data_IF_109367372430
#
_entry.id   IF_109367372430
#
_cell.length_a   1.000
_cell.length_b   1.000
_cell.length_c   1.000
_cell.angle_alpha   90.00
_cell.angle_beta   90.00
_cell.angle_gamma   90.00
#
_symmetry.space_group_name_H-M   'P 1'
#
loop_
_entity.id
_entity.type
_entity.pdbx_description
1 polymer ?
#
# COMPACT_ATOMS: atom_id res chain seq x y z
N UNK A 1 -10.22 2.16 2.72
CA UNK A 1 -9.73 3.41 3.61
C UNK A 1 -9.44 4.45 2.83
N UNK A 2 -9.46 5.70 3.01
CA UNK A 2 -8.57 6.62 2.15
C UNK A 2 -7.95 7.65 2.82
N UNK A 3 -6.99 8.48 2.15
CA UNK A 3 -6.26 9.62 2.57
C UNK A 3 -5.88 10.54 1.07
N UNK A 4 -5.90 11.54 1.34
CA UNK A 4 -4.44 12.29 0.66
C UNK A 4 -3.44 12.67 1.40
N UNK A 5 -2.84 12.45 0.18
CA UNK A 5 -1.19 12.42 0.91
C UNK A 5 -0.62 13.65 0.05
N UNK A 6 0.49 14.59 0.17
CA UNK A 6 1.06 15.58 -0.62
C UNK A 6 1.46 14.78 -1.67
N UNK A 7 1.83 15.51 -3.29
CA UNK A 7 2.85 15.10 -3.77
C UNK A 7 3.85 16.26 -3.43
N UNK A 8 5.14 15.26 -4.57
CA UNK A 8 6.56 15.18 -4.25
C UNK A 8 7.07 16.57 -4.48
N UNK A 9 6.14 17.35 -5.56
CA UNK A 9 6.69 18.72 -5.63
C UNK A 9 6.06 19.94 -4.22
N UNK A 10 4.93 19.01 -3.39
CA UNK A 10 4.34 19.66 -2.49
C UNK A 10 3.34 21.00 -3.05
N UNK A 11 2.86 20.70 -4.12
CA UNK A 11 1.66 21.68 -4.73
C UNK A 11 0.62 21.19 -5.30
N UNK A 12 0.36 19.63 -4.62
CA UNK A 12 -1.06 19.18 -4.72
C UNK A 12 -1.34 18.12 -3.74
N UNK A 13 -1.56 17.34 -3.99
CA UNK A 13 -2.16 15.60 -3.19
C UNK A 13 -2.68 14.96 -4.19
N UNK A 14 -2.40 13.51 -3.79
CA UNK A 14 -3.17 12.29 -4.47
C UNK A 14 -3.55 11.40 -3.56
N UNK A 15 -4.40 10.78 -4.34
CA UNK A 15 -5.26 9.65 -3.30
C UNK A 15 -4.38 8.69 -2.59
N UNK A 16 -4.34 8.05 -1.65
CA UNK A 16 -4.04 6.82 -1.35
C UNK A 16 -5.37 6.12 -0.74
N UNK A 17 -5.92 5.21 -1.79
CA UNK A 17 -6.59 4.29 -1.12
C UNK A 17 -6.59 2.87 -1.33
N UNK A 18 -7.07 2.55 0.39
CA UNK A 18 -7.62 1.25 0.61
C UNK A 18 -8.81 0.80 -0.20
N UNK A 19 -8.81 -0.45 -0.79
CA UNK A 19 -10.37 -0.95 -1.57
C UNK A 19 -10.60 -2.14 -1.02
N UNK A 20 -11.46 -3.01 -1.08
CA UNK A 20 -12.27 -4.36 -0.59
C UNK A 20 -13.60 -4.22 -1.46
N UNK A 21 -13.22 -5.49 -2.41
CA UNK A 21 -14.45 -5.84 -2.88
C UNK A 21 -15.12 -6.63 -1.71
N UNK A 22 -16.32 -7.17 -1.60
CA UNK A 22 -17.12 -8.36 -1.02
C UNK A 22 -17.15 -9.66 -1.66
N UNK A 23 -16.03 -10.33 -1.78
CA UNK A 23 -16.23 -12.05 -2.05
C UNK A 23 -16.69 -12.70 -0.80
N UNK A 24 -16.89 -13.90 -1.31
CA UNK A 24 -17.58 -15.27 -0.59
C UNK A 24 -16.71 -15.31 0.44
N UNK A 25 -14.88 -14.94 0.29
CA UNK A 25 -13.87 -14.99 1.45
C UNK A 25 -13.87 -14.13 2.28
N UNK A 26 -14.56 -12.90 2.00
CA UNK A 26 -14.73 -11.24 2.58
C UNK A 26 -15.86 -11.98 3.57
N UNK A 27 -17.24 -12.52 2.74
CA UNK A 27 -18.21 -12.05 3.43
C UNK A 27 -18.20 -13.92 4.69
N UNK A 28 -17.25 -14.39 4.39
CA UNK A 28 -17.17 -15.67 5.28
C UNK A 28 -16.37 -14.83 6.45
N UNK A 29 -15.44 -14.11 6.65
CA UNK A 29 -14.28 -13.61 7.24
C UNK A 29 -15.20 -12.71 8.21
N UNK A 30 -16.29 -12.07 7.45
CA UNK A 30 -17.10 -11.11 8.32
C UNK A 30 -17.72 -12.39 9.37
N UNK A 31 -18.24 -13.36 8.68
CA UNK A 31 -19.22 -13.61 9.92
C UNK A 31 -18.82 -14.99 10.96
N UNK A 32 -17.68 -15.62 10.43
CA UNK A 32 -16.81 -16.31 11.22
C UNK A 32 -15.23 -15.71 11.46
N UNK A 33 -15.23 -14.46 11.91
CA UNK A 33 -13.85 -13.75 12.27
C UNK A 33 -12.65 -14.63 13.26
N UNK A 34 -13.17 -15.43 13.97
CA UNK A 34 -12.08 -16.35 14.71
C UNK A 34 -11.07 -17.29 13.84
N UNK A 35 -11.88 -18.15 12.59
CA UNK A 35 -11.92 -19.60 11.98
C UNK A 35 -11.34 -19.15 10.64
N UNK A 36 -11.39 -17.49 10.22
CA UNK A 36 -10.69 -17.18 8.47
C UNK A 36 -10.00 -16.78 8.93
N UNK A 37 -9.05 -16.48 7.69
CA UNK A 37 -8.05 -15.26 7.12
C UNK A 37 -8.49 -14.32 7.76
N UNK A 38 -7.55 -13.01 8.41
CA UNK A 38 -7.97 -11.76 8.44
C UNK A 38 -8.73 -11.00 6.84
N UNK A 39 -9.73 -10.19 7.24
CA UNK A 39 -9.75 -9.33 6.45
C UNK A 39 -8.56 -8.36 5.82
N UNK A 40 -7.52 -8.02 6.30
CA UNK A 40 -6.47 -7.45 5.90
C UNK A 40 -5.93 -8.10 5.05
N UNK A 41 -5.70 -9.42 5.52
CA UNK A 41 -4.56 -10.01 4.43
C UNK A 41 -5.47 -10.58 3.33
N UNK A 42 -6.80 -10.86 2.92
CA UNK A 42 -7.63 -11.36 1.95
C UNK A 42 -7.64 -9.85 0.93
N UNK A 43 -7.48 -8.43 1.76
CA UNK A 43 -7.41 -7.74 0.93
C UNK A 43 -6.40 -7.36 0.44
N UNK A 44 -4.81 -8.11 0.85
CA UNK A 44 -3.61 -7.90 0.50
C UNK A 44 -2.93 -9.31 -0.79
N UNK A 45 -4.00 -9.92 -0.13
CA UNK A 45 -4.11 -11.30 -1.60
C UNK A 45 -4.89 -10.91 -2.70
N UNK A 46 -5.75 -9.87 -2.97
CA UNK A 46 -6.71 -9.67 -3.25
C UNK A 46 -7.06 -8.94 -4.96
N UNK A 47 -5.58 -8.47 -5.30
CA UNK A 47 -5.38 -8.17 -6.40
C UNK A 47 -5.80 -8.23 -7.83
N UNK A 48 -6.15 -9.62 -7.81
CA UNK A 48 -6.75 -10.04 -9.05
C UNK A 48 -8.66 -9.27 -9.04
N UNK A 49 -8.84 -8.98 -7.98
CA UNK A 49 -10.23 -8.34 -7.74
C UNK A 49 -10.11 -6.92 -8.14
N UNK A 50 -9.17 -5.80 -7.86
CA UNK A 50 -8.73 -5.11 -7.65
C UNK A 50 -8.30 -4.84 -6.12
N UNK A 51 -8.76 -5.29 -5.48
CA UNK A 51 -8.25 -5.02 -3.49
C UNK A 51 -6.49 -4.30 -3.50
N UNK A 52 -6.85 -3.91 -3.17
CA UNK A 52 -5.62 -3.05 -1.86
C UNK A 52 -5.31 -2.90 -1.09
N UNK A 53 -4.79 -3.18 -0.08
CA UNK A 53 -4.19 -2.74 1.15
C UNK A 53 -3.86 -0.85 0.90
N UNK A 54 -4.09 -0.53 2.15
CA UNK A 54 -3.34 1.09 2.19
C UNK A 54 -2.29 1.20 1.71
N UNK A 55 -1.43 0.44 2.40
CA UNK A 55 0.14 0.24 2.49
C UNK A 55 0.50 -0.04 1.03
N UNK A 56 -0.68 -1.21 0.51
CA UNK A 56 -0.39 -1.08 -0.87
C UNK A 56 -0.19 0.16 -2.41
N UNK A 57 -1.47 0.63 -1.55
CA UNK A 57 -1.38 1.99 -2.49
C UNK A 57 -0.40 2.84 -1.92
N UNK A 58 0.02 3.24 -1.15
CA UNK A 58 1.01 4.04 -0.74
C UNK A 58 2.26 3.27 -1.76
N UNK A 59 2.55 2.42 -1.50
CA UNK A 59 3.93 1.51 -2.05
C UNK A 59 3.96 1.88 -3.36
N UNK A 60 2.91 1.33 -4.17
CA UNK A 60 2.84 2.64 -5.36
C UNK A 60 2.97 3.55 -6.01
N UNK A 61 2.24 4.45 -4.83
CA UNK A 61 2.34 6.46 -5.12
C UNK A 61 4.10 6.45 -4.83
N UNK A 62 4.82 5.87 -4.16
CA UNK A 62 6.09 5.70 -3.87
C UNK A 62 6.64 5.30 -5.07
N UNK A 63 6.59 3.76 -5.71
CA UNK A 63 7.36 3.57 -6.98
C UNK A 63 7.40 4.50 -8.39
N UNK A 64 6.15 5.01 -8.17
CA UNK A 64 5.62 5.87 -9.30
C UNK A 64 6.20 7.34 -9.14
N UNK A 65 6.86 7.61 -7.83
CA UNK A 65 7.11 9.04 -7.63
C UNK A 65 5.99 9.86 -7.86
N UNK A 66 5.08 9.42 -7.31
CA UNK A 66 4.01 10.48 -7.13
C UNK A 66 3.84 11.22 -5.42
N UNK A 67 4.64 10.68 -4.98
CA UNK A 67 5.18 11.11 -3.25
C UNK A 67 6.69 10.62 -2.90
N UNK A 68 6.61 11.34 -1.75
CA UNK A 68 8.07 11.17 -0.92
C UNK A 68 7.92 9.68 -0.21
N UNK A 69 9.14 9.08 -0.17
CA UNK A 69 9.11 8.19 1.19
C UNK A 69 8.76 8.39 2.98
N UNK A 70 9.08 9.79 2.70
CA UNK A 70 8.77 10.41 4.00
C UNK A 70 7.32 10.59 4.59
N UNK A 71 6.57 11.08 3.26
CA UNK A 71 5.21 10.97 3.25
C UNK A 71 4.22 9.48 3.20
N UNK A 72 4.93 8.82 2.47
CA UNK A 72 4.23 7.13 2.89
C UNK A 72 4.55 7.05 4.38
N UNK A 73 5.79 7.05 4.98
CA UNK A 73 5.97 6.55 5.97
C UNK A 73 4.89 7.02 7.46
N UNK A 74 4.79 8.76 6.85
CA UNK A 74 3.86 9.17 7.94
C UNK A 74 2.09 9.09 7.45
N UNK A 75 2.39 8.35 6.33
CA UNK A 75 0.98 7.62 6.37
C UNK A 75 0.57 6.42 6.56
N UNK A 76 1.40 5.77 6.72
CA UNK A 76 1.46 3.87 6.56
C UNK A 76 0.51 3.52 8.04
N UNK A 77 -0.48 2.49 7.29
CA UNK A 77 -0.29 1.51 8.73
C UNK A 77 0.79 0.99 9.51
N UNK A 78 1.67 0.47 8.72
CA UNK A 78 2.93 -0.30 9.04
C UNK A 78 3.94 0.27 8.82
N UNK A 79 4.49 0.89 9.21
CA UNK A 79 5.60 2.03 8.06
C UNK A 79 7.20 0.95 8.22
N UNK A 80 7.34 0.35 9.02
CA UNK A 80 8.23 -0.40 9.48
C UNK A 80 8.15 -1.71 7.61
N UNK A 81 6.96 -2.07 8.05
CA UNK A 81 6.84 -3.31 6.93
C UNK A 81 6.80 -3.03 5.17
N UNK A 82 5.95 -1.44 4.89
CA UNK A 82 5.92 -0.70 3.50
C UNK A 82 7.41 -0.54 3.50
N UNK A 83 8.56 -0.06 4.39
CA UNK A 83 10.11 0.07 4.32
C UNK A 83 10.61 -1.17 3.32
N UNK A 84 10.13 -2.64 4.55
CA UNK A 84 10.88 -3.53 3.49
C UNK A 84 10.39 -3.98 2.32
N UNK A 85 9.10 -3.50 1.84
CA UNK A 85 8.26 -4.03 0.55
C UNK A 85 8.69 -2.95 -0.04
N UNK A 86 9.30 -1.88 0.06
CA UNK A 86 9.26 -1.19 -1.15
C UNK A 86 11.38 -1.22 -0.86
N UNK A 87 11.77 -1.69 -0.41
CA UNK A 87 13.72 -2.34 -0.63
C UNK A 87 13.18 -3.90 -1.34
N UNK A 88 12.60 -4.54 -0.77
CA UNK A 88 12.46 -5.75 -1.57
C UNK A 88 11.91 -5.56 -3.20
N UNK A 89 10.98 -4.75 -3.50
CA UNK A 89 10.66 -4.58 -4.65
C UNK A 89 11.37 -3.63 -5.20
N UNK A 90 12.64 -3.41 -5.02
CA UNK A 90 13.60 -2.44 -5.69
C UNK A 90 13.33 -1.15 -5.87
N UNK A 91 12.05 -0.80 -5.62
CA UNK A 91 12.06 0.83 -4.93
C UNK A 91 12.88 1.78 -4.73
N UNK A 92 13.43 1.17 -3.48
CA UNK A 92 14.39 1.74 -2.70
C UNK A 92 15.58 0.96 -2.62
N UNK A 93 16.83 1.72 -2.72
CA UNK A 93 18.32 0.90 -2.13
C UNK A 93 18.10 0.81 -0.40
N UNK A 94 19.42 0.03 0.03
CA UNK A 94 19.47 -0.38 1.37
C UNK A 94 19.59 1.15 2.32
N UNK A 95 19.91 2.23 1.42
CA UNK A 95 19.84 3.72 2.30
C UNK A 95 19.01 4.29 2.00
N UNK A 96 17.80 4.11 1.61
CA UNK A 96 16.19 4.37 1.57
C UNK A 96 15.95 5.24 0.16
N UNK A 97 16.95 5.60 -0.47
CA UNK A 97 17.32 6.14 -1.93
C UNK A 97 16.52 5.69 -2.86
N UNK A 98 15.46 6.17 -3.87
CA UNK A 98 15.16 5.53 -4.76
C UNK A 98 16.11 5.01 -5.73
N UNK A 99 16.25 4.13 -6.62
CA UNK A 99 17.11 3.13 -7.17
C UNK A 99 16.89 3.95 -9.05
N UNK A 100 17.84 4.20 -9.15
CA UNK A 100 18.07 4.80 -10.59
C UNK A 100 17.33 3.66 -11.35
N UNK A 101 16.51 3.82 -12.63
CA UNK A 101 16.06 2.57 -13.62
C UNK A 101 15.09 1.75 -12.92
N UNK A 102 14.21 1.53 -11.69
CA UNK A 102 13.39 0.70 -11.11
C UNK A 102 12.22 0.92 -12.37
N UNK A 103 12.06 0.45 -13.19
CA UNK A 103 10.76 0.12 -14.30
C UNK A 103 9.88 -0.62 -13.35
N UNK A 104 8.68 0.09 -13.09
CA UNK A 104 7.70 -0.92 -12.49
C UNK A 104 7.05 -1.83 -13.49
#
# INVERSE_FOLDING_TARGET
GQRLVPTVDGKGRVPAIEAMVMTGRISQAIVDSEHSNSIADLIAEGDYYGMQTFDQALAQLVGDRSITLETAMAAATRPHDLRVALERAGVLDHKGKHRLGASV
#
